data_IF_733649435857
#
_entry.id   IF_733649435857
#
_cell.length_a   1.000
_cell.length_b   1.000
_cell.length_c   1.000
_cell.angle_alpha   90.00
_cell.angle_beta   90.00
_cell.angle_gamma   90.00
#
_symmetry.space_group_name_H-M   'P 1'
#
loop_
_entity.id
_entity.type
_entity.pdbx_description
1 polymer ?
#
# COMPACT_ATOMS: atom_id res chain seq x y z
N UNK A 1 1.86 -10.78 26.80
CA UNK A 1 1.18 -11.60 26.33
C UNK A 1 0.59 -10.98 24.39
N UNK A 2 1.26 -12.01 23.72
CA UNK A 2 0.69 -11.54 22.38
C UNK A 2 -0.71 -11.86 22.27
N UNK A 3 -1.76 -11.49 21.80
CA UNK A 3 -3.03 -11.75 21.44
C UNK A 3 -3.09 -12.26 20.01
N UNK A 4 -3.31 -13.94 20.55
CA UNK A 4 -3.26 -14.97 18.94
C UNK A 4 -5.01 -14.29 18.75
N UNK A 5 -5.34 -13.96 17.68
CA UNK A 5 -6.68 -13.93 17.08
C UNK A 5 -7.00 -15.36 17.01
N UNK A 6 -8.22 -15.53 17.63
CA UNK A 6 -8.78 -17.06 17.60
C UNK A 6 -8.95 -17.66 15.62
N UNK A 7 -9.57 -18.56 15.11
CA UNK A 7 -9.83 -18.71 14.24
C UNK A 7 -11.33 -17.94 13.41
N UNK A 8 -12.05 -17.89 14.43
CA UNK A 8 -13.30 -17.13 14.00
C UNK A 8 -12.91 -15.65 13.69
N UNK A 9 -12.15 -14.97 14.59
CA UNK A 9 -12.07 -13.85 14.53
C UNK A 9 -11.10 -13.60 13.63
N UNK A 10 -9.87 -14.41 13.09
CA UNK A 10 -9.64 -14.00 11.70
C UNK A 10 -10.07 -14.20 10.60
N UNK A 11 -10.82 -15.37 10.61
CA UNK A 11 -12.03 -15.21 9.68
C UNK A 11 -13.00 -13.98 9.32
N UNK A 12 -13.55 -13.75 10.62
CA UNK A 12 -14.18 -12.25 10.44
C UNK A 12 -13.47 -11.11 10.08
N UNK A 13 -12.30 -10.77 10.26
CA UNK A 13 -11.24 -9.42 9.70
C UNK A 13 -11.27 -10.03 8.19
N UNK A 14 -10.94 -11.32 7.94
CA UNK A 14 -10.35 -11.55 6.81
C UNK A 14 -11.99 -11.13 5.73
N UNK A 15 -13.23 -11.71 6.14
CA UNK A 15 -14.34 -11.46 5.09
C UNK A 15 -14.64 -9.88 5.64
N UNK A 16 -14.42 -8.83 6.95
CA UNK A 16 -14.66 -7.68 6.75
C UNK A 16 -13.30 -6.91 5.59
N UNK A 17 -12.36 -7.28 5.43
CA UNK A 17 -11.31 -6.84 4.59
C UNK A 17 -11.88 -6.82 3.06
N UNK A 18 -12.29 -8.27 2.76
CA UNK A 18 -12.94 -8.32 1.47
C UNK A 18 -14.10 -7.49 1.33
N UNK A 19 -14.58 -6.85 1.99
CA UNK A 19 -16.06 -6.37 1.68
C UNK A 19 -15.53 -4.68 1.49
N UNK A 20 -14.21 -4.26 2.30
CA UNK A 20 -14.14 -3.18 1.74
C UNK A 20 -13.18 -2.45 0.38
N UNK A 21 -14.40 -1.74 -0.48
CA UNK A 21 -14.10 -1.39 -1.79
C UNK A 21 -13.81 -0.15 -1.45
N UNK A 22 -12.51 0.77 -1.82
CA UNK A 22 -12.65 1.99 -1.28
C UNK A 22 -12.52 3.10 -2.76
N UNK A 23 -12.76 2.25 -4.09
CA UNK A 23 -12.57 2.70 -5.18
C UNK A 23 -13.85 4.11 -5.08
N UNK A 24 -14.81 4.56 -4.49
CA UNK A 24 -15.46 5.22 -4.46
C UNK A 24 -14.72 6.02 -3.80
N UNK A 25 -14.73 5.93 -2.10
CA UNK A 25 -14.07 7.23 -1.45
C UNK A 25 -12.68 7.51 -1.93
N UNK A 26 -11.77 6.62 -2.38
CA UNK A 26 -10.63 7.71 -3.02
C UNK A 26 -10.85 8.39 -4.03
N UNK A 27 -11.94 8.24 -4.92
CA UNK A 27 -12.26 9.50 -5.65
C UNK A 27 -12.34 10.80 -5.21
N UNK A 28 -13.00 10.93 -3.98
CA UNK A 28 -13.19 11.88 -3.13
C UNK A 28 -12.13 12.71 -2.19
N UNK A 29 -11.14 11.97 -2.28
CA UNK A 29 -9.90 12.28 -1.65
C UNK A 29 -9.10 13.49 -2.51
N UNK A 30 -8.99 14.93 -1.70
CA UNK A 30 -8.70 16.26 -2.52
C UNK A 30 -7.11 16.07 -1.91
N UNK A 31 -6.71 15.76 -0.88
CA UNK A 31 -5.76 16.01 -0.52
C UNK A 31 -4.07 15.23 -1.55
N UNK A 32 -3.13 15.13 -1.44
CA UNK A 32 -2.27 14.77 -2.67
C UNK A 32 -2.05 13.67 -1.71
N UNK A 33 -1.85 12.32 -2.53
CA UNK A 33 -1.57 10.95 -1.97
C UNK A 33 -0.37 10.01 -2.56
N UNK A 34 0.73 10.30 -1.57
CA UNK A 34 1.41 9.50 -2.65
C UNK A 34 1.73 7.68 -1.78
N UNK A 35 1.85 6.46 -2.89
CA UNK A 35 2.20 5.56 -2.67
C UNK A 35 3.42 4.84 -2.85
N UNK A 36 3.83 3.74 -1.88
CA UNK A 36 4.80 3.11 -1.66
C UNK A 36 4.72 1.76 -2.19
N UNK A 37 4.30 0.87 -3.77
CA UNK A 37 4.02 -0.30 -4.14
C UNK A 37 4.73 -1.43 -4.31
N UNK A 38 4.89 -2.60 -3.64
CA UNK A 38 5.85 -3.55 -4.22
C UNK A 38 5.61 -3.93 -5.60
N UNK A 39 6.35 -3.90 -6.35
CA UNK A 39 6.30 -4.29 -7.71
C UNK A 39 5.72 -5.29 -8.16
N UNK A 40 6.04 -6.74 -7.50
CA UNK A 40 5.65 -8.00 -7.99
C UNK A 40 4.57 -8.08 -7.21
N UNK A 41 3.60 -7.33 -6.43
CA UNK A 41 2.21 -7.45 -6.19
C UNK A 41 1.50 -6.72 -6.87
N UNK A 42 1.93 -5.83 -7.52
CA UNK A 42 0.93 -4.86 -8.52
C UNK A 42 1.07 -5.47 -9.69
N UNK A 43 0.79 -6.16 -10.89
CA UNK A 43 0.80 -6.24 -12.56
C UNK A 43 1.11 -4.95 -12.85
N UNK A 44 1.67 -5.22 -14.18
CA UNK A 44 2.42 -3.72 -14.64
C UNK A 44 0.83 -3.29 -15.01
N UNK A 45 -0.14 -4.18 -15.36
CA UNK A 45 -1.31 -4.01 -16.71
C UNK A 45 -2.43 -3.40 -15.99
N UNK A 46 -2.69 -3.23 -14.23
CA UNK A 46 -3.56 -2.97 -13.59
C UNK A 46 -2.50 -1.93 -12.74
N UNK A 47 -1.66 -1.06 -13.31
CA UNK A 47 -0.68 0.47 -12.49
C UNK A 47 -1.36 1.16 -12.69
N UNK A 48 -1.89 1.31 -14.04
CA UNK A 48 -2.66 2.61 -14.65
C UNK A 48 -3.58 3.03 -14.46
N UNK A 49 -4.38 1.89 -13.56
CA UNK A 49 -5.89 2.63 -12.90
C UNK A 49 -5.73 3.17 -11.75
N UNK A 50 -4.35 2.09 -10.69
CA UNK A 50 -3.82 3.04 -9.54
C UNK A 50 -3.21 4.54 -9.65
N UNK A 51 -2.14 4.39 -10.75
CA UNK A 51 -1.83 5.43 -11.16
C UNK A 51 -2.32 7.17 -11.21
N UNK A 52 -3.74 6.51 -12.00
CA UNK A 52 -4.66 7.47 -11.72
C UNK A 52 -5.44 8.33 -10.32
N UNK A 53 -5.59 7.53 -9.42
CA UNK A 53 -5.49 7.61 -8.22
C UNK A 53 -4.59 7.78 -6.78
N UNK A 54 -3.29 7.80 -7.36
CA UNK A 54 -2.11 8.02 -6.66
C UNK A 54 -0.92 8.20 -7.45
N UNK A 55 -0.17 8.75 -6.78
CA UNK A 55 1.39 8.87 -7.29
C UNK A 55 2.02 8.40 -6.53
N UNK A 56 2.03 6.75 -7.04
CA UNK A 56 2.91 5.85 -6.95
C UNK A 56 4.23 5.19 -7.36
N UNK A 57 5.28 5.04 -5.77
CA UNK A 57 6.76 4.77 -6.91
C UNK A 57 6.67 2.83 -6.57
N UNK A 58 7.00 2.45 -7.42
CA UNK A 58 7.16 0.37 -7.47
C UNK A 58 8.78 0.77 -7.29
N UNK A 59 8.45 -0.70 -6.16
CA UNK A 59 9.78 -0.98 -5.82
C UNK A 59 9.81 -2.93 -6.65
N UNK A 60 10.01 -2.94 -7.90
CA UNK A 60 9.71 -3.73 -9.00
C UNK A 60 10.70 -5.24 -8.62
N UNK A 61 11.50 -5.45 -7.51
CA UNK A 61 11.92 -6.78 -7.09
C UNK A 61 11.38 -7.25 -6.11
N UNK A 62 10.44 -6.02 -5.55
CA UNK A 62 10.21 -6.33 -3.73
C UNK A 62 8.68 -7.09 -3.80
N UNK A 63 8.40 -7.94 -2.69
CA UNK A 63 6.86 -8.71 -2.18
C UNK A 63 6.47 -7.80 -1.28
N UNK A 64 4.91 -7.99 -1.06
CA UNK A 64 4.19 -7.15 -0.11
C UNK A 64 5.06 -6.86 1.09
N UNK A 65 6.05 -7.79 1.16
CA UNK A 65 6.72 -7.47 2.50
C UNK A 65 7.83 -6.32 2.99
N UNK A 66 7.63 -5.70 1.78
CA UNK A 66 8.94 -4.48 1.45
C UNK A 66 9.56 -3.73 2.50
N UNK A 67 9.16 -3.57 3.25
CA UNK A 67 9.57 -3.09 4.62
C UNK A 67 11.05 -3.90 4.98
N UNK A 68 10.85 -5.36 5.01
CA UNK A 68 11.48 -6.59 5.36
C UNK A 68 12.21 -6.78 4.54
N UNK A 69 11.63 -6.77 3.59
CA UNK A 69 12.76 -7.49 2.33
C UNK A 69 14.35 -6.17 1.85
N UNK A 70 13.35 -5.53 2.03
CA UNK A 70 14.60 -4.06 1.65
C UNK A 70 14.17 -3.27 2.98
N UNK A 71 14.77 -3.18 3.95
CA UNK A 71 14.43 -1.83 4.31
C UNK A 71 15.20 -0.24 4.28
N UNK A 72 16.09 -0.60 3.69
CA UNK A 72 17.12 0.64 2.89
C UNK A 72 16.82 1.32 2.05
N UNK A 73 16.42 0.75 0.83
CA UNK A 73 15.71 1.19 -0.36
C UNK A 73 14.24 1.71 0.03
N UNK A 74 13.39 0.87 1.01
CA UNK A 74 12.17 1.46 1.40
C UNK A 74 12.55 2.55 1.89
N UNK A 75 13.14 3.06 3.09
CA UNK A 75 13.53 3.72 4.06
C UNK A 75 13.82 5.07 3.12
N UNK A 76 14.73 5.21 2.38
CA UNK A 76 15.23 6.65 1.29
C UNK A 76 14.03 6.93 0.34
N UNK A 77 13.01 5.86 -0.20
CA UNK A 77 12.24 6.43 -1.08
C UNK A 77 11.08 6.92 0.43
N UNK A 78 10.61 6.34 1.29
CA UNK A 78 9.74 7.03 2.01
C UNK A 78 10.24 8.40 2.39
N UNK A 79 11.44 8.44 3.07
CA UNK A 79 12.07 9.94 3.32
C UNK A 79 12.08 11.08 2.36
N UNK A 80 12.19 10.20 1.10
CA UNK A 80 12.16 11.45 -0.24
C UNK A 80 10.94 11.65 -0.53
N UNK A 81 9.16 10.84 -0.77
CA UNK A 81 8.37 11.03 -0.24
C UNK A 81 7.55 12.28 0.66
N UNK A 82 8.38 12.10 1.98
CA UNK A 82 7.81 13.13 3.06
C UNK A 82 8.70 14.31 2.70
N UNK A 83 9.77 14.66 2.31
CA UNK A 83 10.42 15.44 1.86
C UNK A 83 9.59 16.58 0.62
N UNK A 84 9.00 16.05 -0.07
CA UNK A 84 8.07 16.32 -1.68
C UNK A 84 7.48 17.06 -0.96
N UNK A 85 6.24 16.11 -0.22
CA UNK A 85 5.16 16.46 0.55
C UNK A 85 5.20 17.68 1.78
N UNK A 86 6.64 17.71 1.83
CA UNK A 86 6.73 19.45 3.35
C UNK A 86 7.41 20.84 2.22
N UNK A 87 6.99 20.07 0.75
CA UNK A 87 7.81 21.77 0.19
C UNK A 87 6.76 22.26 -0.17
#
# INVERSE_FOLDING_TARGET
MPMTLDQRSMISAFNEIQRWNMFDILSEIETPMKCIVAGNSCPKEDRPEYDRLFDAVYLEDLSHLLLFEDPVTFNEVLIEQINELSK
#
